data_IF_068425787759
#
_entry.id   IF_068425787759
#
_cell.length_a   1.000
_cell.length_b   1.000
_cell.length_c   1.000
_cell.angle_alpha   90.00
_cell.angle_beta   90.00
_cell.angle_gamma   90.00
#
_symmetry.space_group_name_H-M   'P 1'
#
loop_
_entity.id
_entity.type
_entity.pdbx_description
1 polymer ?
#
# COMPACT_ATOMS: atom_id res chain seq x y z
N UNK A 1 4.48 -4.68 19.57
CA UNK A 1 5.66 -3.02 19.01
C UNK A 1 5.98 -3.51 17.80
N UNK A 2 6.27 -4.67 17.53
CA UNK A 2 6.33 -5.21 15.53
C UNK A 2 5.14 -4.75 14.65
N UNK A 3 4.52 -4.93 14.99
CA UNK A 3 3.09 -5.33 14.54
C UNK A 3 2.91 -4.32 13.99
N UNK A 4 2.62 -2.87 15.38
CA UNK A 4 2.14 -1.92 14.94
C UNK A 4 3.50 -0.86 13.70
N UNK A 5 4.67 -1.62 14.26
CA UNK A 5 5.67 -1.07 13.19
C UNK A 5 5.55 -1.73 11.60
N UNK A 6 4.72 -2.75 11.42
CA UNK A 6 4.63 -3.34 10.46
C UNK A 6 3.47 -2.99 9.83
N UNK A 7 2.38 -2.33 10.36
CA UNK A 7 1.23 -1.59 9.78
C UNK A 7 1.48 -0.21 9.27
N UNK A 8 2.52 0.58 10.36
CA UNK A 8 3.18 1.76 9.67
C UNK A 8 3.75 1.77 8.11
N UNK A 9 4.33 0.60 8.37
CA UNK A 9 5.17 0.15 6.65
C UNK A 9 4.35 0.34 5.76
N UNK A 10 3.28 0.17 6.01
CA UNK A 10 2.36 0.09 4.74
C UNK A 10 2.09 -1.03 3.78
N UNK A 11 2.32 -1.73 3.81
CA UNK A 11 2.71 -3.14 3.56
C UNK A 11 3.51 -2.80 2.08
N UNK A 12 4.63 -1.96 2.23
CA UNK A 12 5.87 -1.77 1.23
C UNK A 12 7.26 -2.54 1.46
N UNK A 13 7.88 -2.96 0.44
CA UNK A 13 8.45 -4.33 0.88
C UNK A 13 9.81 -3.54 1.19
N UNK A 14 10.10 -2.99 0.31
CA UNK A 14 11.00 -1.83 0.92
C UNK A 14 11.26 -1.19 2.60
N UNK A 15 10.32 -0.84 3.04
CA UNK A 15 9.97 -0.07 4.37
C UNK A 15 10.07 -1.44 5.18
N UNK A 16 9.39 -2.63 5.39
CA UNK A 16 9.48 -3.72 6.23
C UNK A 16 10.94 -4.38 5.73
N UNK A 17 11.58 -4.48 4.65
CA UNK A 17 12.70 -5.40 4.79
C UNK A 17 14.14 -4.14 5.43
N UNK A 18 13.69 -2.99 5.88
CA UNK A 18 14.78 -1.84 6.29
C UNK A 18 14.53 -2.20 7.73
N UNK A 19 13.36 -1.87 7.87
CA UNK A 19 12.80 -2.05 9.25
C UNK A 19 13.41 -3.45 9.88
N UNK A 20 13.01 -4.47 9.51
CA UNK A 20 13.14 -5.63 9.81
C UNK A 20 14.77 -6.12 10.20
N UNK A 21 15.64 -5.37 9.12
CA UNK A 21 17.25 -5.63 9.46
C UNK A 21 17.21 -4.70 10.72
N UNK A 22 17.23 -3.57 10.52
CA UNK A 22 17.74 -2.61 11.42
C UNK A 22 17.32 -3.24 12.65
N UNK A 23 16.31 -4.03 13.07
CA UNK A 23 16.01 -4.35 14.46
C UNK A 23 16.21 -5.97 14.70
N UNK A 24 17.25 -6.46 14.00
CA UNK A 24 17.40 -8.07 14.03
C UNK A 24 18.05 -8.02 15.20
N UNK A 25 18.37 -8.89 16.60
CA UNK A 25 18.80 -9.12 17.64
C UNK A 25 18.43 -7.48 18.33
N UNK A 26 17.28 -7.35 18.61
CA UNK A 26 17.50 -6.00 19.22
C UNK A 26 16.09 -6.45 19.98
N UNK A 27 16.33 -6.88 21.55
CA UNK A 27 15.58 -7.16 22.34
C UNK A 27 15.28 -6.31 23.47
N UNK A 28 15.31 -5.32 23.60
CA UNK A 28 15.43 -3.99 24.51
C UNK A 28 14.26 -3.64 23.83
N UNK A 29 12.78 -3.37 24.76
CA UNK A 29 11.43 -2.97 24.24
C UNK A 29 11.84 -1.10 24.24
N UNK A 30 12.41 -0.26 24.87
CA UNK A 30 12.69 0.62 24.76
C UNK A 30 13.09 0.94 23.14
N UNK A 31 14.29 0.40 23.01
CA UNK A 31 14.72 0.69 21.26
C UNK A 31 13.02 0.10 20.67
N UNK A 32 12.72 -0.85 20.69
CA UNK A 32 11.22 -0.82 19.68
C UNK A 32 10.62 0.09 19.76
N UNK A 33 10.31 1.06 21.28
CA UNK A 33 9.28 2.10 21.16
C UNK A 33 9.88 3.18 20.79
N UNK A 34 11.38 3.00 21.18
CA UNK A 34 11.62 4.76 20.17
C UNK A 34 11.90 4.16 18.93
N UNK A 35 11.95 3.41 17.81
CA UNK A 35 11.94 2.86 16.65
C UNK A 35 10.74 3.29 16.05
N UNK A 36 9.14 2.76 16.83
CA UNK A 36 8.57 2.99 16.36
C UNK A 36 7.41 4.43 16.46
N UNK A 37 8.19 5.40 17.26
CA UNK A 37 8.08 6.41 17.41
C UNK A 37 8.28 7.58 16.08
N UNK A 38 9.91 7.07 15.87
CA UNK A 38 10.58 7.84 15.13
C UNK A 38 10.04 7.23 13.49
N UNK A 39 9.74 6.23 13.94
CA UNK A 39 8.85 5.62 11.77
C UNK A 39 7.27 6.92 12.08
N UNK A 40 6.48 6.88 13.08
CA UNK A 40 5.29 7.38 12.92
C UNK A 40 5.82 8.94 12.72
N UNK A 41 6.49 9.85 13.27
CA UNK A 41 6.93 11.41 13.37
C UNK A 41 7.37 11.57 11.85
N UNK A 42 8.33 10.35 11.16
CA UNK A 42 8.60 10.19 10.22
C UNK A 42 8.22 10.58 9.07
N UNK A 43 6.72 9.36 8.85
CA UNK A 43 5.66 9.17 7.97
C UNK A 43 4.70 10.08 8.48
N UNK A 44 4.21 11.03 9.28
CA UNK A 44 3.39 12.14 9.51
C UNK A 44 5.14 13.73 9.09
N UNK A 45 5.93 13.18 9.29
CA UNK A 45 6.61 14.71 8.37
C UNK A 45 6.29 14.72 7.28
N UNK A 46 6.15 13.88 6.31
CA UNK A 46 6.04 13.60 5.22
C UNK A 46 7.60 13.85 4.37
N UNK A 47 8.97 13.41 5.21
CA UNK A 47 10.29 13.46 5.05
C UNK A 47 10.30 12.24 3.97
N UNK A 48 9.75 11.12 3.25
CA UNK A 48 9.79 10.71 2.33
C UNK A 48 8.48 11.31 1.64
N UNK A 49 8.62 11.61 0.13
CA UNK A 49 8.23 11.29 -0.71
C UNK A 49 7.40 10.06 -1.08
N UNK A 50 7.33 9.19 0.16
CA UNK A 50 6.83 7.66 0.02
C UNK A 50 5.70 7.94 -1.06
N UNK A 51 4.44 9.02 -1.01
CA UNK A 51 3.43 8.78 -1.56
C UNK A 51 3.79 9.21 -3.12
N UNK A 52 4.83 10.03 -3.66
CA UNK A 52 5.74 10.39 -4.93
C UNK A 52 6.10 8.91 -5.51
N UNK A 53 7.20 8.41 -4.70
CA UNK A 53 7.65 7.12 -5.24
C UNK A 53 7.08 6.07 -5.33
N UNK A 54 6.48 5.92 -4.29
CA UNK A 54 4.90 4.86 -4.23
C UNK A 54 4.17 4.84 -5.63
N UNK A 55 3.71 5.58 -5.74
CA UNK A 55 2.67 6.56 -7.08
C UNK A 55 3.21 6.52 -8.14
N UNK A 56 4.39 6.63 -7.98
CA UNK A 56 5.43 6.56 -9.19
C UNK A 56 5.60 5.05 -10.16
N UNK A 57 5.92 4.25 -9.01
CA UNK A 57 6.39 2.95 -9.10
C UNK A 57 4.46 2.34 -9.48
N UNK A 58 3.54 2.47 -9.05
CA UNK A 58 2.77 1.67 -9.27
C UNK A 58 1.78 2.35 -10.10
N UNK A 59 2.21 3.74 -10.67
CA UNK A 59 1.95 4.45 -12.17
C UNK A 59 2.56 3.56 -13.04
N UNK A 60 3.39 3.39 -12.76
CA UNK A 60 4.77 2.49 -13.89
C UNK A 60 3.99 1.35 -14.29
N UNK A 61 3.98 0.33 -12.89
CA UNK A 61 2.92 -0.68 -13.31
C UNK A 61 1.58 -0.78 -13.96
N UNK A 62 1.06 0.25 -13.26
CA UNK A 62 -0.58 0.50 -14.36
C UNK A 62 -0.39 0.86 -15.86
N UNK A 63 0.54 1.79 -16.37
CA UNK A 63 0.89 1.96 -17.43
C UNK A 63 1.79 0.56 -18.13
N UNK A 64 1.73 -0.19 -17.84
CA UNK A 64 2.61 -1.70 -18.17
C UNK A 64 1.61 -2.66 -18.46
N UNK A 65 0.65 -2.26 -17.84
CA UNK A 65 -0.48 -3.07 -18.27
C UNK A 65 -0.95 -3.32 -19.78
N UNK A 66 -1.06 -1.89 -20.42
CA UNK A 66 -0.98 -1.80 -22.10
C UNK A 66 -2.39 -2.22 -22.85
N UNK A 67 -3.78 -2.73 -21.69
CA UNK A 67 -4.31 -3.02 -22.20
C UNK A 67 -6.08 -2.13 -21.30
N UNK A 68 -6.36 -1.00 -22.53
CA UNK A 68 -6.89 0.00 -21.79
C UNK A 68 -8.40 -0.65 -20.88
N UNK A 69 -8.70 -1.68 -21.41
CA UNK A 69 -9.80 -2.48 -20.29
C UNK A 69 -9.27 -3.06 -18.59
N UNK A 70 -7.99 -3.50 -18.68
CA UNK A 70 -8.10 -3.68 -17.67
C UNK A 70 -7.11 -2.21 -16.55
N UNK A 71 -6.31 -1.86 -18.09
CA UNK A 71 -6.61 -0.14 -16.86
C UNK A 71 -8.00 0.91 -16.31
N UNK A 72 -8.62 0.32 -17.09
CA UNK A 72 -10.43 0.68 -16.18
C UNK A 72 -11.22 -0.03 -15.39
N UNK A 73 -10.57 -1.46 -15.51
CA UNK A 73 -11.70 -2.11 -14.16
C UNK A 73 -10.71 -2.27 -13.07
N UNK A 74 -9.29 -1.84 -13.31
CA UNK A 74 -8.43 -1.60 -11.82
C UNK A 74 -8.66 -0.14 -11.35
N UNK A 75 -8.65 1.06 -12.41
CA UNK A 75 -9.36 2.59 -11.87
C UNK A 75 -11.14 2.19 -11.10
N UNK A 76 -11.66 1.38 -11.44
CA UNK A 76 -13.11 1.39 -11.45
C UNK A 76 -13.22 0.85 -9.81
N UNK A 77 -12.37 -0.03 -9.24
CA UNK A 77 -11.90 -0.32 -7.75
C UNK A 77 -11.74 1.20 -6.96
N UNK A 78 -11.57 2.01 -7.49
CA UNK A 78 -11.58 3.47 -6.58
C UNK A 78 -12.27 4.20 -6.40
N UNK A 79 -13.71 3.67 -7.08
CA UNK A 79 -14.96 3.80 -6.16
C UNK A 79 -15.64 3.43 -4.89
N UNK A 80 -14.59 2.51 -4.61
CA UNK A 80 -14.92 2.20 -3.49
C UNK A 80 -14.20 2.59 -2.14
N UNK A 81 -15.23 2.70 -0.98
CA UNK A 81 -14.56 3.03 0.40
C UNK A 81 -13.23 2.67 0.41
N UNK A 82 -12.24 3.27 1.10
CA UNK A 82 -10.63 3.15 1.69
C UNK A 82 -10.88 1.52 2.75
N UNK A 83 -10.22 0.51 2.42
CA UNK A 83 -10.15 -0.52 3.06
C UNK A 83 -11.47 -1.43 2.49
N UNK A 84 -12.53 -0.50 1.80
CA UNK A 84 -13.75 -2.11 1.60
C UNK A 84 -13.86 -3.04 1.32
N UNK A 85 -13.99 -4.01 1.46
CA UNK A 85 -14.59 -5.32 1.00
C UNK A 85 -14.60 -5.92 0.07
N UNK A 86 -14.36 -5.45 -1.27
CA UNK A 86 -15.38 -5.83 -2.19
C UNK A 86 -15.54 -7.43 -2.97
N UNK A 87 -16.62 -7.68 -3.27
CA UNK A 87 -16.88 -9.54 -3.43
C UNK A 87 -16.44 -9.11 -4.92
N UNK A 88 -15.67 -10.53 -5.34
CA UNK A 88 -15.43 -10.63 -7.24
C UNK A 88 -16.39 -10.99 -7.62
N UNK A 89 -17.22 -11.33 -7.19
CA UNK A 89 -18.58 -11.49 -7.77
C UNK A 89 -19.05 -9.82 -8.78
N UNK A 90 -19.27 -9.45 -7.12
CA UNK A 90 -20.30 -8.02 -7.38
C UNK A 90 -19.55 -7.53 -8.26
N UNK A 91 -17.88 -7.49 -8.18
CA UNK A 91 -17.37 -6.06 -9.25
C UNK A 91 -17.32 -6.95 -10.83
N UNK A 92 -17.57 -8.22 -11.02
CA UNK A 92 -17.65 -8.64 -12.35
C UNK A 92 -18.90 -8.09 -12.79
N UNK A 93 -20.04 -8.43 -11.76
CA UNK A 93 -21.35 -7.56 -12.47
C UNK A 93 -21.26 -6.37 -12.55
N UNK A 94 -20.64 -5.55 -11.31
CA UNK A 94 -20.42 -3.95 -11.93
C UNK A 94 -19.61 -3.48 -13.32
N UNK A 95 -18.55 -4.45 -13.43
CA UNK A 95 -17.97 -4.04 -15.07
C UNK A 95 -18.92 -4.29 -16.18
N UNK A 96 -19.07 -5.53 -16.10
CA UNK A 96 -20.02 -5.92 -17.44
C UNK A 96 -21.74 -4.43 -17.29
N UNK A 97 -21.93 -4.18 -16.25
CA UNK A 97 -22.79 -3.46 -16.53
C UNK A 97 -22.73 -2.12 -16.68
N UNK A 98 -21.35 -1.81 -16.50
CA UNK A 98 -20.57 -0.28 -17.04
C UNK A 98 -20.05 -0.47 -18.28
N UNK A 99 -20.35 -2.00 -18.54
CA UNK A 99 -19.85 -2.08 -20.13
C UNK A 99 -18.22 -2.29 -20.53
N UNK A 100 -17.40 -2.42 -19.58
CA UNK A 100 -15.99 -2.82 -19.30
C UNK A 100 -15.82 -3.67 -19.91
N UNK A 101 -16.57 -4.99 -19.91
CA UNK A 101 -16.10 -5.90 -20.15
C UNK A 101 -17.33 -7.03 -20.51
N UNK A 102 -17.24 -8.16 -21.74
CA UNK A 102 -17.93 -8.48 -21.88
C UNK A 102 -18.71 -9.98 -21.37
#
# INVERSE_FOLDING_TARGET
IAKSIAEECAGLPLAIITIARTMIGVDDIHDWRCALYELREYVKGGLIDMEGQVFNLLKFSYDRLKDEVLQKCLLYCALFPEDHKIPRVDLIVDWVAEGLID
#
